data_IF_758505799394
#
_entry.id   IF_758505799394
#
_cell.length_a   1.000
_cell.length_b   1.000
_cell.length_c   1.000
_cell.angle_alpha   90.00
_cell.angle_beta   90.00
_cell.angle_gamma   90.00
#
_symmetry.space_group_name_H-M   'P 1'
#
loop_
_entity.id
_entity.type
_entity.pdbx_description
1 polymer ?
#
# COMPACT_ATOMS: atom_id res chain seq x y z
N UNK A 1 -40.58 18.74 -72.72
CA UNK A 1 -41.81 18.55 -71.58
C UNK A 1 -41.09 18.40 -69.72
N UNK A 2 -40.46 19.51 -69.03
CA UNK A 2 -41.60 19.98 -68.09
C UNK A 2 -41.17 18.65 -66.99
N UNK A 3 -40.50 18.72 -65.94
CA UNK A 3 -40.59 19.46 -65.05
C UNK A 3 -40.99 19.01 -63.77
N UNK A 4 -40.44 19.36 -62.27
CA UNK A 4 -41.04 19.20 -60.84
C UNK A 4 -40.66 17.52 -60.23
N UNK A 5 -40.44 17.73 -59.12
CA UNK A 5 -40.21 18.73 -57.95
C UNK A 5 -39.92 17.56 -56.21
N UNK A 6 -39.75 17.96 -55.57
CA UNK A 6 -38.92 17.37 -54.26
C UNK A 6 -40.23 17.73 -53.47
N UNK A 7 -40.81 16.61 -52.65
CA UNK A 7 -41.40 16.85 -51.06
C UNK A 7 -41.06 16.43 -50.23
N UNK A 8 -40.58 17.11 -49.16
CA UNK A 8 -40.02 17.11 -48.11
C UNK A 8 -41.43 16.60 -47.35
N UNK A 9 -41.54 15.84 -46.10
CA UNK A 9 -42.14 15.94 -45.27
C UNK A 9 -41.46 15.96 -43.81
N UNK A 10 -41.17 16.77 -42.79
CA UNK A 10 -40.74 17.52 -42.16
C UNK A 10 -41.69 17.80 -40.52
N UNK A 11 -41.89 16.83 -39.26
CA UNK A 11 -42.51 17.69 -38.25
C UNK A 11 -43.93 17.39 -37.39
N UNK A 12 -44.02 17.27 -36.51
CA UNK A 12 -45.17 18.30 -35.34
C UNK A 12 -45.43 16.45 -34.73
N UNK A 13 -45.45 15.89 -33.67
CA UNK A 13 -45.93 17.22 -32.56
C UNK A 13 -45.24 16.66 -31.28
N UNK A 14 -44.63 18.35 -30.50
CA UNK A 14 -44.34 17.84 -29.01
C UNK A 14 -45.56 18.63 -28.26
N UNK A 15 -45.55 18.49 -27.14
CA UNK A 15 -45.97 19.30 -25.61
C UNK A 15 -47.43 18.90 -25.51
N UNK A 16 -47.35 18.36 -24.45
CA UNK A 16 -48.52 18.66 -23.38
C UNK A 16 -47.66 18.55 -21.94
N UNK A 17 -47.98 19.79 -20.96
CA UNK A 17 -46.89 20.22 -19.86
C UNK A 17 -48.16 20.08 -18.78
N UNK A 18 -47.92 20.13 -17.68
CA UNK A 18 -48.45 20.59 -16.55
C UNK A 18 -49.82 20.28 -16.30
N UNK A 19 -50.00 19.56 -14.98
CA UNK A 19 -50.67 20.06 -13.52
C UNK A 19 -51.60 19.12 -12.81
N UNK A 20 -50.74 18.14 -11.51
CA UNK A 20 -51.54 17.72 -10.32
C UNK A 20 -50.99 17.41 -9.42
N UNK A 21 -50.52 18.96 -9.04
CA UNK A 21 -49.66 19.09 -7.11
C UNK A 21 -50.39 18.82 -6.26
N UNK A 22 -50.29 17.99 -5.44
CA UNK A 22 -51.41 17.91 -4.27
C UNK A 22 -52.27 16.46 -3.87
N UNK A 23 -52.17 16.15 -2.83
CA UNK A 23 -53.08 15.18 -2.24
C UNK A 23 -52.71 13.99 -2.27
N UNK A 24 -52.25 12.71 -1.76
CA UNK A 24 -52.41 12.05 -0.35
C UNK A 24 -50.94 12.03 -0.21
N UNK A 25 -50.62 12.38 0.98
CA UNK A 25 -49.54 11.38 2.15
C UNK A 25 -50.09 10.38 3.18
N UNK A 26 -50.44 9.44 2.21
CA UNK A 26 -51.16 8.41 3.43
C UNK A 26 -50.58 6.77 2.45
N UNK A 27 -49.19 6.56 2.47
CA UNK A 27 -49.06 5.28 2.40
C UNK A 27 -47.09 4.78 2.85
N UNK A 28 -47.24 6.36 3.95
CA UNK A 28 -45.66 5.92 5.21
C UNK A 28 -45.92 4.56 5.58
N UNK A 29 -46.53 3.72 5.78
CA UNK A 29 -47.06 2.67 7.07
C UNK A 29 -47.19 1.50 6.04
N UNK A 30 -47.19 1.26 4.91
CA UNK A 30 -46.64 -0.34 4.46
C UNK A 30 -45.25 -0.80 3.91
N UNK A 31 -43.87 -0.01 3.88
CA UNK A 31 -42.99 -0.70 3.64
C UNK A 31 -42.44 -1.52 4.90
N UNK A 32 -43.09 -2.59 4.42
CA UNK A 32 -42.57 -4.05 5.11
C UNK A 32 -40.68 -4.03 4.61
N UNK A 33 -39.95 -4.18 5.43
CA UNK A 33 -38.44 -4.58 5.78
C UNK A 33 -38.05 -5.30 4.37
N UNK A 34 -37.76 -4.44 3.24
CA UNK A 34 -37.02 -4.94 2.27
C UNK A 34 -35.84 -5.07 3.30
N UNK A 35 -35.42 -5.94 3.26
CA UNK A 35 -34.02 -6.91 3.72
C UNK A 35 -33.19 -6.46 2.96
N UNK A 36 -31.84 -5.58 2.60
CA UNK A 36 -30.94 -5.46 2.13
C UNK A 36 -30.14 -6.75 2.76
N UNK A 37 -29.56 -7.25 1.64
CA UNK A 37 -29.30 -8.83 2.01
C UNK A 37 -29.05 -9.04 3.25
N UNK A 38 -28.73 -10.38 3.56
CA UNK A 38 -28.43 -11.02 4.47
C UNK A 38 -26.53 -10.59 5.09
N UNK A 39 -25.83 -10.26 4.59
CA UNK A 39 -24.65 -10.10 4.28
C UNK A 39 -24.43 -8.91 5.09
N UNK A 40 -24.89 -7.41 5.05
CA UNK A 40 -25.33 -6.34 5.82
C UNK A 40 -25.69 -6.06 7.30
N UNK A 41 -24.97 -5.63 7.97
CA UNK A 41 -25.67 -5.33 9.36
C UNK A 41 -27.32 -4.38 9.07
N UNK A 42 -28.11 -5.09 9.48
CA UNK A 42 -29.43 -3.96 9.55
C UNK A 42 -29.10 -2.31 9.61
N UNK A 43 -29.47 -1.68 8.53
CA UNK A 43 -30.02 -0.33 8.55
C UNK A 43 -30.42 -0.01 9.77
N UNK A 44 -29.99 0.58 11.49
CA UNK A 44 -29.55 2.16 10.65
C UNK A 44 -27.95 1.47 11.29
N UNK A 45 -27.24 0.75 11.33
CA UNK A 45 -25.84 0.15 12.03
C UNK A 45 -24.89 0.37 11.21
N UNK A 46 -24.49 0.28 10.45
CA UNK A 46 -23.24 0.15 9.26
C UNK A 46 -24.20 0.80 8.62
N UNK A 47 -23.54 1.72 7.34
CA UNK A 47 -24.17 2.79 6.33
C UNK A 47 -22.41 2.69 5.91
N UNK A 48 -22.43 1.96 4.23
CA UNK A 48 -21.37 1.95 3.50
C UNK A 48 -20.03 1.90 4.01
N UNK A 49 -19.80 0.76 4.85
CA UNK A 49 -18.82 0.43 5.49
C UNK A 49 -18.14 1.47 6.67
N UNK A 50 -19.33 2.37 6.93
CA UNK A 50 -19.00 3.07 8.26
C UNK A 50 -20.18 3.04 9.30
N UNK A 51 -19.31 2.77 11.04
CA UNK A 51 -20.27 2.96 11.52
C UNK A 51 -21.30 4.37 11.83
N UNK A 52 -22.42 3.81 11.65
CA UNK A 52 -23.29 5.72 11.49
C UNK A 52 -23.43 5.84 13.00
N UNK A 53 -22.55 6.93 12.85
CA UNK A 53 -22.20 8.15 14.49
C UNK A 53 -24.31 8.61 14.51
N UNK A 54 -24.90 8.20 14.60
CA UNK A 54 -26.56 8.61 14.94
C UNK A 54 -27.06 7.29 15.45
N UNK A 55 -26.20 6.00 15.39
CA UNK A 55 -26.14 4.91 16.96
C UNK A 55 -25.75 5.30 18.20
N UNK A 56 -26.38 5.28 19.20
CA UNK A 56 -25.80 5.48 20.47
C UNK A 56 -26.20 3.83 20.91
N UNK A 57 -25.05 3.40 21.14
CA UNK A 57 -24.96 2.15 22.62
C UNK A 57 -25.30 2.56 23.90
N UNK A 58 -26.46 2.32 24.26
CA UNK A 58 -26.63 3.00 25.97
C UNK A 58 -26.60 1.39 26.63
N UNK A 59 -26.41 1.68 27.54
CA UNK A 59 -26.07 1.09 28.80
C UNK A 59 -26.97 1.32 29.89
N UNK A 60 -27.52 0.67 30.66
CA UNK A 60 -28.30 1.33 32.26
C UNK A 60 -27.06 1.59 33.11
N UNK A 61 -27.92 2.61 34.38
CA UNK A 61 -27.34 3.13 35.12
C UNK A 61 -27.28 1.78 36.12
N UNK A 62 -27.40 0.93 36.35
CA UNK A 62 -28.18 0.10 36.98
C UNK A 62 -27.91 -1.68 35.80
N UNK A 63 -27.46 -1.73 34.92
CA UNK A 63 -26.77 -2.45 34.02
C UNK A 63 -25.81 -3.46 34.66
N UNK A 64 -25.93 -4.57 33.77
CA UNK A 64 -24.55 -5.66 35.21
C UNK A 64 -23.65 -5.68 34.34
N UNK A 65 -22.82 -5.79 34.66
CA UNK A 65 -20.95 -5.61 34.36
C UNK A 65 -20.98 -6.77 33.18
N UNK A 66 -21.66 -8.01 33.01
CA UNK A 66 -21.95 -8.80 31.58
C UNK A 66 -22.65 -7.16 30.48
N UNK A 67 -23.13 -6.70 30.70
CA UNK A 67 -24.82 -6.05 29.74
C UNK A 67 -23.41 -4.96 29.23
N UNK A 68 -22.19 -4.12 29.86
CA UNK A 68 -21.10 -3.11 30.01
C UNK A 68 -19.98 -4.02 29.10
N UNK A 69 -19.89 -5.71 29.06
CA UNK A 69 -18.93 -5.89 28.20
C UNK A 69 -19.43 -6.39 27.00
N UNK A 70 -20.70 -6.71 26.89
CA UNK A 70 -21.13 -7.32 25.92
C UNK A 70 -21.65 -5.63 24.86
N UNK A 71 -21.91 -4.86 25.69
CA UNK A 71 -21.60 -3.67 24.66
C UNK A 71 -20.52 -3.62 23.82
N UNK A 72 -19.28 -4.01 24.73
CA UNK A 72 -17.71 -2.92 23.93
C UNK A 72 -17.70 -4.64 23.00
N UNK A 73 -18.18 -5.82 22.90
CA UNK A 73 -17.97 -6.36 22.19
C UNK A 73 -18.91 -6.48 21.00
N UNK A 74 -19.81 -5.89 20.94
CA UNK A 74 -20.77 -5.16 19.81
C UNK A 74 -19.80 -3.90 19.46
N UNK A 75 -19.34 -3.47 19.72
CA UNK A 75 -18.72 -1.67 19.30
C UNK A 75 -17.78 -2.22 19.12
N UNK A 76 -16.45 -3.32 19.66
CA UNK A 76 -15.31 -3.64 18.67
C UNK A 76 -15.66 -4.27 17.09
N UNK A 77 -16.74 -5.22 17.32
CA UNK A 77 -17.43 -5.75 16.00
C UNK A 77 -17.48 -4.95 15.19
N UNK A 78 -18.85 -4.06 15.45
CA UNK A 78 -18.98 -3.27 14.47
C UNK A 78 -18.18 -1.78 13.92
N UNK A 79 -17.18 -1.77 14.60
CA UNK A 79 -15.76 -1.17 14.00
C UNK A 79 -15.20 -1.92 13.46
N UNK A 80 -14.80 -3.10 13.47
CA UNK A 80 -14.41 -4.37 12.52
C UNK A 80 -14.87 -3.98 11.21
N UNK A 81 -16.19 -4.30 11.06
CA UNK A 81 -16.82 -4.29 10.08
C UNK A 81 -17.26 -2.96 9.71
N UNK A 82 -16.38 -1.96 10.09
CA UNK A 82 -16.70 -0.57 9.72
C UNK A 82 -15.33 -0.49 8.43
N UNK A 83 -15.43 -1.44 7.34
CA UNK A 83 -14.34 -1.05 6.26
C UNK A 83 -14.69 -0.24 5.52
N UNK A 84 -14.48 0.51 5.10
CA UNK A 84 -14.50 1.37 3.40
C UNK A 84 -13.73 1.01 2.47
N UNK A 85 -14.20 0.58 1.21
CA UNK A 85 -13.68 0.07 0.14
C UNK A 85 -13.42 1.49 -0.69
N UNK A 86 -11.86 1.98 -0.43
CA UNK A 86 -11.95 2.81 -0.91
C UNK A 86 -11.51 2.84 -2.74
N UNK A 87 -12.62 3.43 -3.20
CA UNK A 87 -12.19 3.98 -4.93
C UNK A 87 -11.14 4.60 -4.70
N UNK A 88 -10.21 3.92 -4.68
CA UNK A 88 -9.03 4.68 -5.78
C UNK A 88 -9.14 5.16 -7.38
N UNK A 89 -9.59 6.10 -7.18
CA UNK A 89 -9.42 7.14 -8.48
C UNK A 89 -8.32 7.00 -9.08
N UNK A 90 -8.16 5.59 -10.12
CA UNK A 90 -6.72 5.36 -10.42
C UNK A 90 -6.81 6.26 -11.47
N UNK A 91 -5.31 7.22 -11.30
CA UNK A 91 -5.20 8.33 -12.49
C UNK A 91 -4.91 7.04 -13.20
N UNK A 92 -5.13 7.38 -14.50
CA UNK A 92 -4.47 6.45 -15.76
C UNK A 92 -3.49 7.16 -15.98
N UNK A 93 -2.70 5.98 -15.57
CA UNK A 93 -1.09 6.40 -16.21
C UNK A 93 -0.59 6.90 -17.08
N UNK A 94 -0.66 7.85 -17.59
CA UNK A 94 -0.07 8.48 -19.21
C UNK A 94 1.37 7.70 -19.05
N UNK A 95 1.46 6.72 -19.51
CA UNK A 95 3.05 6.66 -20.19
C UNK A 95 2.71 6.49 -21.50
N UNK A 96 4.36 6.96 -22.03
CA UNK A 96 4.16 6.87 -23.24
C UNK A 96 4.52 5.09 -23.76
N UNK A 97 4.23 4.49 -24.43
CA UNK A 97 3.69 3.24 -25.27
C UNK A 97 2.47 2.56 -24.30
N UNK A 98 1.61 2.98 -24.23
CA UNK A 98 0.40 2.18 -23.74
C UNK A 98 0.00 1.44 -24.85
N UNK A 99 0.09 -0.09 -24.53
CA UNK A 99 -0.30 -1.15 -25.38
C UNK A 99 -1.63 -1.40 -25.20
N UNK A 100 -2.79 -2.15 -25.92
CA UNK A 100 -4.16 -2.54 -25.61
C UNK A 100 -4.08 -4.02 -25.95
N UNK A 101 -4.81 -4.62 -25.56
CA UNK A 101 -4.85 -6.32 -25.79
C UNK A 101 -5.96 -6.47 -26.00
N UNK A 102 -6.87 -7.31 -26.33
CA UNK A 102 -8.08 -8.18 -26.56
C UNK A 102 -7.92 -9.62 -25.74
N UNK A 103 -7.70 -9.58 -24.57
CA UNK A 103 -7.86 -10.67 -23.79
C UNK A 103 -8.76 -11.28 -23.52
N UNK A 104 -9.13 -12.77 -23.89
CA UNK A 104 -10.32 -13.30 -23.49
C UNK A 104 -10.25 -13.68 -22.21
N UNK A 105 -11.97 -13.99 -21.62
CA UNK A 105 -11.75 -14.16 -19.72
C UNK A 105 -11.47 -15.23 -19.14
N UNK A 106 -10.82 -15.52 -18.40
CA UNK A 106 -9.86 -16.64 -17.98
C UNK A 106 -8.29 -16.68 -18.90
N UNK A 107 -8.17 -16.06 -19.48
CA UNK A 107 -6.65 -15.75 -19.77
C UNK A 107 -5.66 -15.20 -19.20
N UNK A 108 -4.61 -15.40 -18.98
CA UNK A 108 -3.72 -14.74 -18.48
C UNK A 108 -3.16 -13.35 -19.18
N UNK A 109 -3.27 -12.28 -18.66
CA UNK A 109 -3.50 -10.77 -19.07
C UNK A 109 -1.98 -10.24 -19.95
N UNK A 110 -1.17 -11.28 -18.91
CA UNK A 110 0.05 -11.02 -19.59
C UNK A 110 1.13 -12.48 -19.96
N UNK A 111 1.70 -12.83 -20.77
CA UNK A 111 2.72 -13.91 -21.19
C UNK A 111 3.84 -13.19 -21.73
N UNK A 112 4.28 -14.70 -22.27
CA UNK A 112 5.28 -14.86 -23.91
C UNK A 112 4.63 -14.65 -25.34
N UNK A 113 3.30 -14.59 -25.08
CA UNK A 113 2.36 -14.95 -26.68
C UNK A 113 2.14 -13.70 -26.76
N UNK A 114 2.21 -13.39 -28.65
CA UNK A 114 1.45 -12.44 -29.18
C UNK A 114 0.12 -11.60 -28.73
N UNK A 115 -0.24 -12.50 -27.97
CA UNK A 115 -1.99 -11.90 -28.25
C UNK A 115 -2.60 -11.62 -26.46
N UNK A 116 -1.25 -11.40 -26.09
CA UNK A 116 -1.32 -10.91 -24.73
C UNK A 116 -0.28 -9.71 -24.31
N UNK A 117 -0.82 -8.45 -23.20
CA UNK A 117 0.48 -7.92 -22.96
C UNK A 117 1.56 -8.24 -22.80
N UNK A 118 2.51 -7.82 -22.99
CA UNK A 118 3.96 -8.35 -22.67
C UNK A 118 4.13 -8.36 -21.04
N UNK A 119 4.71 -9.56 -20.35
CA UNK A 119 4.96 -10.38 -19.43
C UNK A 119 5.92 -9.34 -18.70
N UNK A 120 7.04 -8.79 -19.19
CA UNK A 120 7.87 -7.49 -18.90
C UNK A 120 7.59 -6.77 -19.11
N UNK A 121 7.50 -5.61 -18.09
CA UNK A 121 6.82 -4.40 -18.14
C UNK A 121 8.29 -3.52 -17.77
N UNK A 122 9.54 -2.80 -18.79
CA UNK A 122 10.46 -2.45 -17.61
C UNK A 122 10.01 -0.87 -18.07
N UNK A 123 11.20 0.56 -18.22
CA UNK A 123 10.94 1.59 -18.41
C UNK A 123 10.76 2.29 -19.61
N UNK A 124 10.62 1.42 -20.27
CA UNK A 124 10.69 1.16 -22.08
C UNK A 124 9.11 1.88 -22.00
N UNK A 125 8.29 0.94 -21.42
CA UNK A 125 7.24 0.71 -21.46
C UNK A 125 6.05 1.63 -20.38
N UNK A 126 7.24 1.89 -19.40
CA UNK A 126 6.38 2.42 -18.13
C UNK A 126 7.19 3.27 -17.84
N UNK A 127 7.62 4.67 -18.17
CA UNK A 127 8.36 5.61 -18.01
C UNK A 127 8.30 5.97 -16.33
N UNK A 128 7.32 5.99 -15.61
CA UNK A 128 7.43 5.52 -13.63
C UNK A 128 8.38 4.91 -13.26
N UNK A 129 8.69 3.63 -13.97
CA UNK A 129 10.40 2.50 -13.10
C UNK A 129 11.16 3.42 -13.54
N UNK A 130 11.89 3.00 -12.56
CA UNK A 130 13.42 3.68 -12.69
C UNK A 130 14.25 2.97 -13.66
N UNK A 131 15.24 4.09 -14.51
CA UNK A 131 16.17 3.27 -15.28
C UNK A 131 17.56 4.04 -15.31
N UNK A 132 18.74 3.99 -14.91
CA UNK A 132 19.46 4.34 -14.29
C UNK A 132 20.84 4.13 -13.86
N UNK A 133 21.60 4.62 -13.82
CA UNK A 133 22.94 4.49 -12.72
C UNK A 133 23.20 4.77 -11.05
N UNK A 134 23.35 3.42 -10.57
CA UNK A 134 23.72 3.84 -9.02
C UNK A 134 25.15 3.91 -8.82
N UNK A 135 25.93 4.23 -7.55
CA UNK A 135 27.57 3.59 -7.38
C UNK A 135 27.43 3.22 -6.23
N UNK A 136 27.65 1.80 -6.35
CA UNK A 136 28.18 1.11 -5.01
C UNK A 136 29.87 0.83 -4.80
N UNK A 137 30.60 0.93 -3.58
CA UNK A 137 31.80 0.57 -3.88
C UNK A 137 33.13 1.36 -4.80
N UNK A 138 32.81 2.76 -5.00
CA UNK A 138 33.31 3.34 -6.70
C UNK A 138 33.08 2.79 -7.71
N UNK A 139 32.37 2.06 -8.04
CA UNK A 139 31.97 1.11 -9.25
C UNK A 139 30.29 1.68 -9.54
N UNK A 140 30.27 2.30 -10.92
CA UNK A 140 29.12 2.60 -11.21
C UNK A 140 28.34 1.56 -11.95
N UNK A 141 27.05 0.79 -11.60
CA UNK A 141 25.79 -0.36 -11.79
C UNK A 141 24.91 0.63 -12.84
N UNK A 142 24.68 -0.33 -14.08
CA UNK A 142 23.45 0.12 -14.52
C UNK A 142 22.11 -0.41 -13.98
N UNK A 143 21.21 -0.04 -13.43
CA UNK A 143 20.23 -0.82 -13.27
C UNK A 143 18.75 -0.16 -13.65
N UNK A 144 17.78 -0.87 -13.31
CA UNK A 144 16.16 -0.67 -14.02
C UNK A 144 15.67 -1.81 -12.78
N UNK A 145 14.32 -0.99 -12.75
CA UNK A 145 12.97 -1.78 -12.34
C UNK A 145 12.12 -2.13 -13.58
N UNK A 146 11.43 -3.61 -13.18
CA UNK A 146 10.91 -4.23 -13.95
C UNK A 146 9.26 -4.82 -12.94
N UNK A 147 8.62 -4.53 -13.41
CA UNK A 147 7.33 -5.52 -13.67
C UNK A 147 6.54 -6.85 -14.32
N UNK A 148 6.83 -7.78 -13.59
CA UNK A 148 6.98 -9.12 -14.19
C UNK A 148 5.49 -9.66 -13.77
N UNK A 149 4.97 -10.31 -14.92
CA UNK A 149 3.99 -11.39 -14.64
C UNK A 149 3.75 -12.49 -14.35
N UNK A 150 3.64 -12.92 -13.49
CA UNK A 150 4.17 -14.57 -13.28
C UNK A 150 3.28 -15.36 -14.50
N UNK A 151 4.05 -16.74 -14.86
CA UNK A 151 3.38 -17.70 -15.91
C UNK A 151 2.99 -18.52 -15.64
N UNK A 152 1.92 -19.87 -16.08
CA UNK A 152 1.72 -21.11 -15.83
C UNK A 152 3.42 -21.77 -15.55
N UNK A 153 3.66 -22.16 -14.78
CA UNK A 153 4.57 -22.93 -14.35
C UNK A 153 4.34 -24.22 -15.26
N UNK A 154 4.31 -25.13 -15.55
CA UNK A 154 3.68 -25.84 -16.48
C UNK A 154 2.90 -27.00 -15.49
N UNK A 155 1.78 -27.11 -15.62
CA UNK A 155 0.64 -28.01 -15.44
C UNK A 155 0.64 -28.56 -13.35
N UNK A 156 0.11 -27.09 -13.17
CA UNK A 156 -0.28 -27.32 -11.86
C UNK A 156 -0.68 -26.02 -10.34
N UNK A 157 0.19 -25.11 -11.17
CA UNK A 157 -0.39 -23.79 -10.13
C UNK A 157 -0.34 -22.78 -10.94
N UNK A 158 -1.14 -21.97 -10.77
CA UNK A 158 -1.56 -20.83 -11.61
C UNK A 158 -0.75 -20.06 -10.37
N UNK A 159 0.39 -18.94 -11.64
CA UNK A 159 1.24 -18.05 -10.67
C UNK A 159 0.98 -16.57 -11.77
N UNK A 160 -0.59 -16.47 -12.84
CA UNK A 160 -0.41 -15.57 -13.43
C UNK A 160 -1.71 -14.54 -13.08
N UNK A 161 -2.12 -13.44 -13.71
CA UNK A 161 -2.99 -12.40 -13.18
C UNK A 161 -4.39 -12.63 -14.27
N UNK A 162 -5.32 -13.23 -14.16
CA UNK A 162 -6.61 -12.87 -14.86
C UNK A 162 -7.57 -11.91 -14.72
N UNK A 163 -8.33 -12.11 -16.02
CA UNK A 163 -9.46 -10.80 -15.58
C UNK A 163 -10.79 -12.13 -15.49
N UNK A 164 -11.45 -12.08 -14.30
CA UNK A 164 -12.46 -13.27 -14.30
C UNK A 164 -13.99 -12.78 -13.86
N UNK A 165 -14.59 -13.33 -13.95
CA UNK A 165 -16.37 -12.95 -13.62
C UNK A 165 -16.78 -14.01 -12.51
N UNK A 166 -15.53 -15.09 -12.29
CA UNK A 166 -16.78 -16.06 -11.24
C UNK A 166 -15.19 -17.45 -10.92
N UNK A 167 -14.27 -17.18 -10.05
CA UNK A 167 -13.48 -17.95 -9.86
C UNK A 167 -13.36 -19.49 -9.66
N UNK A 168 -14.43 -19.67 -8.78
CA UNK A 168 -15.26 -21.05 -8.91
C UNK A 168 -16.85 -21.02 -9.54
N UNK A 169 -17.24 -22.32 -9.88
CA UNK A 169 -19.04 -22.17 -9.89
C UNK A 169 -19.69 -22.34 -9.00
N UNK A 170 -19.24 -22.17 -7.68
CA UNK A 170 -19.78 -22.17 -6.15
C UNK A 170 -19.56 -20.62 -5.86
N UNK A 171 -19.05 -19.83 -6.29
CA UNK A 171 -18.36 -19.06 -5.63
C UNK A 171 -19.48 -17.36 -6.36
N UNK A 172 -20.39 -16.92 -5.72
CA UNK A 172 -20.87 -15.62 -5.69
C UNK A 172 -20.50 -14.31 -5.83
N UNK A 173 -18.99 -14.32 -4.85
CA UNK A 173 -18.66 -12.84 -4.61
C UNK A 173 -18.10 -11.92 -5.69
N UNK A 174 -18.33 -12.29 -6.84
CA UNK A 174 -17.96 -11.51 -7.97
C UNK A 174 -19.28 -10.81 -8.25
N UNK A 175 -20.63 -11.43 -7.56
CA UNK A 175 -21.83 -10.72 -8.13
C UNK A 175 -21.66 -10.72 -9.78
N UNK A 176 -21.86 -9.06 -10.07
CA UNK A 176 -22.02 -8.68 -11.54
C UNK A 176 -20.90 -8.58 -12.06
N UNK A 177 -19.67 -7.90 -10.99
CA UNK A 177 -18.82 -7.33 -11.47
C UNK A 177 -17.53 -8.16 -12.01
N UNK A 178 -16.62 -7.75 -12.93
CA UNK A 178 -15.65 -8.04 -13.37
C UNK A 178 -14.33 -8.02 -12.64
N UNK A 179 -13.40 -8.83 -12.26
CA UNK A 179 -12.13 -8.21 -11.73
C UNK A 179 -10.98 -9.21 -11.94
N UNK A 180 -9.80 -8.00 -11.76
CA UNK A 180 -8.71 -8.98 -11.83
C UNK A 180 -7.87 -9.63 -11.10
N UNK A 181 -7.66 -11.06 -11.21
CA UNK A 181 -7.51 -11.80 -10.33
C UNK A 181 -6.15 -12.08 -10.19
N UNK A 182 -5.21 -11.66 -9.13
CA UNK A 182 -4.01 -11.96 -8.70
C UNK A 182 -3.25 -13.08 -7.91
N UNK A 183 -3.07 -14.40 -8.20
CA UNK A 183 -2.75 -15.48 -7.64
C UNK A 183 -1.32 -15.03 -6.73
N UNK A 184 -1.11 -15.26 -5.51
CA UNK A 184 0.31 -15.27 -4.60
C UNK A 184 1.60 -14.97 -6.22
N UNK A 185 2.13 -14.52 -5.99
CA UNK A 185 3.54 -14.86 -6.98
C UNK A 185 3.34 -14.37 -8.19
N UNK A 186 1.87 -13.71 -8.92
CA UNK A 186 1.21 -13.63 -10.21
C UNK A 186 2.16 -12.09 -10.56
N UNK A 187 2.45 -11.03 -9.75
CA UNK A 187 2.86 -10.02 -10.18
C UNK A 187 4.41 -9.70 -9.15
N UNK A 188 5.66 -9.44 -10.00
CA UNK A 188 6.34 -9.65 -9.29
C UNK A 188 7.32 -8.19 -9.52
N UNK A 189 7.48 -7.52 -8.72
CA UNK A 189 8.54 -5.90 -8.65
C UNK A 189 9.93 -6.35 -8.64
N UNK A 190 10.93 -6.10 -9.94
CA UNK A 190 12.61 -6.16 -9.66
C UNK A 190 13.05 -4.80 -9.79
N UNK A 191 14.23 -4.70 -8.92
CA UNK A 191 15.65 -4.29 -9.05
C UNK A 191 16.53 -4.87 -9.78
N UNK A 192 16.79 -4.49 -10.93
CA UNK A 192 17.49 -5.35 -11.41
C UNK A 192 18.69 -4.80 -12.12
N UNK A 193 20.47 -5.48 -11.85
CA UNK A 193 21.97 -5.10 -11.83
C UNK A 193 21.84 -5.50 -13.96
N UNK A 194 22.00 -5.04 -14.25
CA UNK A 194 22.64 -5.11 -15.75
C UNK A 194 24.00 -5.97 -15.90
N UNK A 195 25.30 -5.10 -14.68
CA UNK A 195 26.13 -6.13 -14.26
C UNK A 195 26.20 -6.94 -13.16
N UNK A 196 27.40 -7.88 -13.14
CA UNK A 196 27.15 -8.65 -11.90
C UNK A 196 27.90 -7.76 -10.79
N UNK A 197 27.02 -7.37 -9.31
CA UNK A 197 27.21 -6.99 -8.63
C UNK A 197 28.04 -7.64 -7.06
N UNK A 198 28.82 -6.85 -6.59
CA UNK A 198 29.27 -7.67 -4.97
C UNK A 198 28.21 -7.52 -4.04
N UNK A 199 27.23 -7.82 -4.09
CA UNK A 199 26.00 -7.37 -2.74
C UNK A 199 26.37 -7.82 -1.86
N UNK A 200 27.38 -8.61 -1.53
CA UNK A 200 27.85 -9.16 0.13
C UNK A 200 29.14 -8.37 0.60
N UNK A 201 29.20 -7.28 0.03
CA UNK A 201 30.21 -6.60 0.14
C UNK A 201 29.75 -5.80 1.00
N UNK A 202 28.58 -5.04 1.20
CA UNK A 202 27.62 -3.76 1.72
C UNK A 202 27.88 -4.33 3.02
N UNK A 203 28.49 -3.16 4.16
CA UNK A 203 28.26 -3.03 5.59
C UNK A 203 27.40 -1.77 5.68
N UNK A 204 27.48 -1.71 6.97
CA UNK A 204 26.70 -0.31 7.65
C UNK A 204 27.43 0.66 7.38
N UNK A 205 28.98 0.75 7.34
CA UNK A 205 29.49 1.84 6.86
C UNK A 205 29.84 2.03 5.53
N UNK A 206 29.38 1.21 4.65
CA UNK A 206 29.31 1.85 3.06
C UNK A 206 28.23 0.54 2.41
N UNK A 207 26.91 1.11 2.82
CA UNK A 207 26.21 -0.19 2.32
C UNK A 207 25.37 0.15 0.66
N UNK A 208 24.50 -0.69 0.29
CA UNK A 208 24.24 -0.81 -0.71
C UNK A 208 22.79 0.09 -0.42
N UNK A 209 22.42 1.63 -1.13
CA UNK A 209 21.47 2.47 -1.37
C UNK A 209 20.51 2.50 -2.38
N UNK A 210 19.68 1.71 -2.36
CA UNK A 210 18.72 1.49 -3.40
C UNK A 210 17.74 2.82 -2.79
N UNK A 211 16.52 2.68 -4.21
CA UNK A 211 14.95 3.02 -3.81
C UNK A 211 14.27 2.00 -4.42
N UNK A 212 13.38 1.42 -3.56
CA UNK A 212 12.89 0.48 -3.82
C UNK A 212 11.56 0.49 -3.63
N UNK A 213 10.35 0.54 -4.34
CA UNK A 213 8.65 0.83 -4.71
C UNK A 213 8.45 2.13 -3.39
N UNK A 214 9.52 3.38 -3.94
CA UNK A 214 9.62 4.59 -3.62
C UNK A 214 9.69 4.53 -1.79
N UNK A 215 10.35 3.72 -1.28
CA UNK A 215 11.44 3.94 0.09
C UNK A 215 12.90 3.70 -0.79
N UNK A 216 13.72 4.46 0.55
CA UNK A 216 15.46 4.22 0.21
C UNK A 216 15.83 2.75 1.15
N UNK A 217 16.62 2.19 0.32
CA UNK A 217 16.91 0.81 1.59
C UNK A 217 18.26 0.99 1.64
N UNK A 218 18.94 0.83 2.59
CA UNK A 218 20.19 0.53 2.73
C UNK A 218 20.47 -0.78 3.23
N UNK A 219 20.47 -1.43 1.92
CA UNK A 219 20.99 -2.99 2.27
C UNK A 219 22.34 -3.06 3.17
N UNK A 220 23.19 -3.07 4.24
CA UNK A 220 24.32 -3.61 5.26
C UNK A 220 24.47 -4.57 5.71
N UNK A 221 24.18 -6.04 5.14
CA UNK A 221 24.43 -6.70 5.32
C UNK A 221 23.48 -7.91 4.15
N UNK A 222 24.58 -8.97 2.89
CA UNK A 222 23.82 -9.96 2.71
C UNK A 222 24.93 -11.68 2.62
N UNK A 223 24.54 -12.14 3.65
CA UNK A 223 25.49 -13.16 3.98
C UNK A 223 25.47 -14.05 2.99
N UNK A 224 26.84 -14.33 3.14
CA UNK A 224 27.67 -15.44 2.15
C UNK A 224 26.82 -16.82 1.93
N UNK A 225 26.18 -17.33 2.72
CA UNK A 225 25.79 -18.71 3.20
C UNK A 225 24.41 -18.86 2.53
N UNK A 226 23.87 -17.31 2.61
CA UNK A 226 22.32 -17.82 2.60
C UNK A 226 22.21 -16.56 1.00
N UNK A 227 21.20 -16.94 0.25
CA UNK A 227 21.43 -16.33 -1.51
C UNK A 227 19.72 -15.74 -1.31
N UNK A 228 19.46 -15.91 0.10
CA UNK A 228 18.24 -15.47 0.05
C UNK A 228 17.75 -14.33 1.03
N UNK A 229 18.28 -14.14 2.00
CA UNK A 229 18.69 -13.13 2.64
C UNK A 229 19.45 -11.72 3.02
N UNK A 230 18.63 -10.93 3.48
CA UNK A 230 19.51 -9.02 3.32
C UNK A 230 19.10 -8.76 4.70
N UNK A 231 20.02 -7.96 5.27
CA UNK A 231 19.79 -6.74 5.93
C UNK A 231 19.39 -5.76 5.79
N UNK A 232 18.85 -4.75 5.82
CA UNK A 232 18.57 -3.39 5.38
C UNK A 232 17.83 -2.20 6.51
N UNK A 233 18.67 -1.40 6.14
CA UNK A 233 17.76 0.05 6.96
C UNK A 233 16.94 0.88 6.10
N UNK A 234 15.90 0.71 6.67
CA UNK A 234 14.29 0.71 5.98
C UNK A 234 13.21 1.92 6.54
N UNK A 235 13.84 2.36 8.12
CA UNK A 235 13.24 3.86 8.35
C UNK A 235 13.49 4.63 8.16
N UNK A 236 12.94 6.10 8.06
CA UNK A 236 12.95 7.15 7.71
C UNK A 236 14.56 8.08 8.43
N UNK A 237 15.30 8.16 7.21
CA UNK A 237 16.20 9.10 7.72
C UNK A 237 16.65 10.76 7.69
N UNK A 238 17.02 11.03 9.71
CA UNK A 238 16.41 12.35 9.31
C UNK A 238 18.24 12.86 10.33
N UNK A 239 18.82 13.77 9.39
CA UNK A 239 19.81 14.86 10.31
C UNK A 239 19.10 15.32 10.94
N UNK A 240 19.64 15.56 12.16
CA UNK A 240 18.99 16.12 13.48
C UNK A 240 20.59 17.12 13.80
N UNK A 241 20.21 18.05 14.28
CA UNK A 241 21.53 18.70 15.21
C UNK A 241 20.82 18.38 17.34
N UNK A 242 21.36 18.91 17.98
CA UNK A 242 21.19 18.44 19.05
C UNK A 242 20.19 19.77 19.55
N UNK A 243 19.26 19.06 19.81
CA UNK A 243 17.94 19.92 20.51
C UNK A 243 16.78 19.65 19.47
N UNK A 244 16.94 19.15 18.08
CA UNK A 244 16.42 19.04 16.76
C UNK A 244 15.24 17.46 17.51
N UNK A 245 14.00 18.06 16.75
CA UNK A 245 12.55 16.48 16.82
C UNK A 245 12.10 16.69 16.06
N UNK A 246 12.05 15.33 15.55
CA UNK A 246 11.14 14.56 14.48
C UNK A 246 10.02 14.09 14.78
N UNK A 247 8.23 13.97 14.38
CA UNK A 247 7.28 13.17 14.80
C UNK A 247 7.85 12.02 13.82
N UNK A 248 7.68 10.95 14.52
CA UNK A 248 7.25 9.00 13.70
C UNK A 248 6.49 8.60 14.67
N UNK A 249 5.40 7.70 13.54
CA UNK A 249 4.37 6.95 14.04
C UNK A 249 4.11 7.89 15.04
N UNK A 250 3.84 8.87 15.40
CA UNK A 250 2.87 10.28 16.16
C UNK A 250 3.53 10.40 17.78
N UNK A 251 5.00 9.65 17.65
CA UNK A 251 5.76 10.09 18.92
C UNK A 251 6.72 10.88 18.30
N UNK A 252 6.87 12.26 19.41
CA UNK A 252 8.51 13.13 19.41
C UNK A 252 9.31 12.58 19.57
N UNK A 253 10.55 12.23 18.52
CA UNK A 253 11.82 12.10 18.72
C UNK A 253 12.80 12.94 18.83
N UNK A 254 13.65 13.23 20.24
CA UNK A 254 14.31 13.95 19.90
C UNK A 254 16.22 13.77 20.16
N UNK A 255 17.07 14.43 19.38
CA UNK A 255 18.37 13.94 20.03
C UNK A 255 19.26 15.07 20.98
N UNK A 256 19.19 14.88 22.05
CA UNK A 256 19.35 15.28 23.52
C UNK A 256 20.82 15.72 23.44
N UNK A 257 22.01 14.74 22.77
CA UNK A 257 23.01 14.89 22.67
C UNK A 257 23.87 13.94 21.91
N UNK A 258 25.46 14.39 21.57
CA UNK A 258 26.06 13.48 21.14
C UNK A 258 27.50 13.47 21.53
N UNK A 259 27.76 12.53 22.69
CA UNK A 259 28.73 12.15 23.47
C UNK A 259 30.61 11.64 21.92
N UNK A 260 31.30 12.39 23.08
CA UNK A 260 32.69 12.18 22.35
C UNK A 260 33.38 10.73 21.93
N UNK A 261 32.49 9.33 22.18
CA UNK A 261 32.70 7.94 21.94
C UNK A 261 31.88 7.59 20.81
N UNK A 262 30.95 8.94 20.00
CA UNK A 262 29.92 8.62 18.99
C UNK A 262 28.84 7.86 19.47
N UNK A 263 28.37 7.69 20.99
CA UNK A 263 27.34 7.67 21.20
C UNK A 263 26.47 8.58 21.21
N UNK A 264 24.92 8.34 20.90
CA UNK A 264 24.01 9.50 21.38
C UNK A 264 23.10 9.37 21.85
N UNK A 265 22.43 10.47 22.55
CA UNK A 265 21.57 10.36 24.12
C UNK A 265 20.02 11.06 23.35
N UNK A 266 19.28 10.11 22.85
CA UNK A 266 17.83 10.28 22.50
C UNK A 266 16.65 10.24 23.18
N UNK A 267 15.78 10.92 23.19
CA UNK A 267 14.30 10.59 23.87
C UNK A 267 12.95 10.50 22.82
N UNK A 268 12.01 9.72 23.34
CA UNK A 268 11.10 9.22 22.79
C UNK A 268 10.10 9.89 23.47
N UNK A 269 8.90 10.72 23.49
CA UNK A 269 7.66 11.14 24.36
C UNK A 269 8.64 11.53 25.42
N UNK A 270 9.98 12.29 26.41
CA UNK A 270 10.68 12.41 26.95
C UNK A 270 11.07 11.12 27.88
N UNK A 271 10.71 9.69 27.28
CA UNK A 271 12.09 8.53 27.61
C UNK A 271 13.03 8.78 26.93
N UNK A 272 14.07 9.06 27.89
CA UNK A 272 15.61 9.04 27.35
C UNK A 272 16.67 7.77 27.25
N UNK A 273 17.12 7.69 26.13
CA UNK A 273 17.89 6.12 26.30
C UNK A 273 19.23 6.54 25.68
N UNK A 274 20.63 6.04 25.79
CA UNK A 274 21.98 6.18 25.20
C UNK A 274 21.79 4.55 24.12
N UNK A 275 22.66 5.50 22.55
CA UNK A 275 22.29 4.40 21.54
C UNK A 275 24.03 4.62 21.06
N UNK A 276 24.46 3.52 21.20
CA UNK A 276 26.23 3.35 20.52
C UNK A 276 26.30 3.67 19.60
N UNK A 277 27.09 3.63 18.85
CA UNK A 277 27.63 4.14 17.06
C UNK A 277 27.37 2.78 16.34
N UNK A 278 26.58 2.91 15.04
CA UNK A 278 26.63 1.94 14.70
C UNK A 278 25.27 1.26 15.55
N UNK A 279 24.29 0.91 16.39
CA UNK A 279 24.03 0.52 16.92
C UNK A 279 22.26 0.64 16.79
N UNK A 280 21.67 -0.10 16.90
CA UNK A 280 20.24 -0.12 16.68
C UNK A 280 19.40 0.08 18.36
N UNK A 281 18.62 0.65 18.92
CA UNK A 281 17.72 0.44 20.07
C UNK A 281 16.30 0.55 19.93
N UNK A 282 15.47 0.07 20.67
CA UNK A 282 14.18 0.58 20.70
C UNK A 282 13.71 1.64 21.91
N UNK A 283 13.24 2.71 21.71
CA UNK A 283 13.37 3.67 22.33
C UNK A 283 11.55 4.20 22.52
N UNK A 284 10.78 3.44 23.54
CA UNK A 284 9.56 4.10 23.71
C UNK A 284 8.88 3.44 22.27
N UNK A 285 8.97 2.25 22.04
CA UNK A 285 8.36 1.64 20.73
C UNK A 285 8.27 1.97 19.62
N UNK A 286 9.83 2.93 19.51
CA UNK A 286 10.48 3.32 17.98
C UNK A 286 11.59 2.79 17.98
N UNK A 287 12.17 2.36 16.94
CA UNK A 287 13.34 1.77 16.67
C UNK A 287 14.28 2.92 15.84
N UNK A 288 15.45 2.88 16.68
CA UNK A 288 16.43 3.77 16.34
C UNK A 288 17.53 3.40 16.15
N UNK A 289 18.32 3.61 14.98
CA UNK A 289 19.83 3.03 13.92
C UNK A 289 20.83 4.74 14.69
N UNK A 290 21.62 4.71 14.97
CA UNK A 290 22.62 6.05 15.29
C UNK A 290 23.50 5.45 14.21
N UNK A 291 23.18 6.42 12.38
CA UNK A 291 23.96 5.54 11.38
C UNK A 291 25.64 6.62 10.82
N UNK A 292 25.53 7.77 11.31
CA UNK A 292 26.37 8.98 11.54
C UNK A 292 26.47 9.76 12.84
N UNK A 293 27.55 10.28 12.60
CA UNK A 293 27.80 11.10 14.34
C UNK A 293 28.71 12.02 13.65
N UNK A 294 28.24 13.75 14.44
CA UNK A 294 29.22 14.72 14.44
C UNK A 294 29.34 15.04 15.23
N UNK A 295 30.52 14.71 16.19
CA UNK A 295 30.69 15.56 17.49
C UNK A 295 31.61 16.48 17.13
N UNK A 296 31.42 17.70 17.98
CA UNK A 296 32.07 18.65 18.88
C UNK A 296 32.12 19.20 19.82
N UNK A 297 33.54 19.83 20.48
CA UNK A 297 33.45 20.48 21.69
C UNK A 297 32.02 21.19 22.20
N UNK A 298 31.99 22.30 20.92
CA UNK A 298 30.54 22.78 21.52
C UNK A 298 29.37 21.97 21.08
N UNK A 299 28.18 21.92 22.29
CA UNK A 299 26.89 21.22 21.97
C UNK A 299 26.29 21.17 21.29
N UNK A 300 26.10 22.73 20.62
CA UNK A 300 25.13 23.77 19.63
C UNK A 300 25.91 22.59 18.02
N UNK A 301 27.09 22.57 18.05
CA UNK A 301 27.91 22.28 16.76
C UNK A 301 27.67 20.39 16.65
N UNK A 302 27.37 19.86 17.66
CA UNK A 302 26.71 18.66 17.80
C UNK A 302 25.49 18.03 16.72
N UNK A 303 25.48 17.12 15.81
CA UNK A 303 24.98 16.51 14.88
C UNK A 303 24.94 14.62 15.03
N UNK A 304 23.82 14.46 14.57
CA UNK A 304 23.66 12.63 14.02
C UNK A 304 22.57 12.46 12.84
N UNK A 305 22.93 11.44 12.10
CA UNK A 305 22.37 11.01 11.15
C UNK A 305 21.87 9.60 12.01
N UNK A 306 20.10 9.55 11.98
CA UNK A 306 19.56 8.62 12.36
C UNK A 306 18.42 7.77 11.19
N UNK A 307 18.44 6.62 11.62
CA UNK A 307 17.53 6.01 10.87
C UNK A 307 16.04 5.86 12.03
N UNK A 308 14.96 6.08 11.73
CA UNK A 308 13.80 6.28 12.51
C UNK A 308 12.62 5.59 12.06
N UNK A 309 12.11 4.96 12.91
CA UNK A 309 10.93 3.92 12.42
C UNK A 309 10.15 3.21 13.41
N UNK A 310 9.05 2.33 13.27
CA UNK A 310 8.38 1.28 13.81
C UNK A 310 9.85 -0.01 13.49
N UNK A 311 10.22 -0.09 12.97
CA UNK A 311 11.08 -0.86 12.23
C UNK A 311 12.20 0.13 11.64
N UNK A 312 13.29 0.35 12.13
CA UNK A 312 14.57 1.05 11.44
C UNK A 312 15.14 -0.20 10.80
N UNK A 313 15.38 -1.11 11.44
CA UNK A 313 16.66 -2.15 10.87
C UNK A 313 15.82 -3.51 10.51
N UNK A 314 15.86 -4.14 9.20
CA UNK A 314 14.90 -5.17 9.34
C UNK A 314 15.62 -6.54 8.52
N UNK A 315 15.55 -7.83 8.94
CA UNK A 315 16.40 -8.91 7.92
C UNK A 315 15.35 -9.41 7.23
N UNK A 316 15.54 -9.08 5.84
CA UNK A 316 14.15 -10.23 5.02
C UNK A 316 14.70 -11.22 4.02
N UNK A 317 14.27 -12.12 4.18
CA UNK A 317 14.46 -13.25 3.48
C UNK A 317 13.03 -13.81 2.32
N UNK A 318 13.07 -14.75 1.69
CA UNK A 318 12.00 -14.97 0.54
C UNK A 318 10.98 -15.06 1.02
N UNK A 319 10.15 -14.52 0.45
CA UNK A 319 8.02 -14.62 1.15
C UNK A 319 8.07 -13.83 2.34
N UNK A 320 9.47 -13.03 3.08
CA UNK A 320 9.08 -12.42 3.85
C UNK A 320 7.89 -10.71 3.48
N UNK A 321 7.28 -10.26 4.42
CA UNK A 321 6.49 -8.99 4.16
C UNK A 321 7.55 -7.78 4.03
N UNK A 322 6.96 -6.69 2.90
CA UNK A 322 7.83 -5.49 2.63
C UNK A 322 7.53 -4.94 3.93
N UNK A 323 8.39 -3.98 3.74
CA UNK A 323 8.45 -2.70 4.61
C UNK A 323 6.64 -2.22 4.51
N UNK A 324 6.10 -2.52 6.00
CA UNK A 324 5.19 -1.74 6.40
C UNK A 324 3.75 -2.35 6.42
N UNK A 325 3.99 -3.80 5.32
CA UNK A 325 2.90 -4.94 5.45
C UNK A 325 2.51 -5.31 6.46
N UNK A 326 1.23 -6.42 6.13
CA UNK A 326 1.19 -7.34 7.30
C UNK A 326 2.15 -8.66 7.22
N UNK A 327 2.64 -8.56 8.03
CA UNK A 327 3.79 -10.32 8.37
C UNK A 327 2.71 -11.15 8.37
N UNK A 328 1.62 -11.25 8.61
CA UNK A 328 0.80 -12.56 8.40
C UNK A 328 -0.10 -12.69 7.44
N UNK A 329 0.08 -11.98 6.18
CA UNK A 329 -0.32 -11.96 5.16
C UNK A 329 0.54 -10.54 4.33
N UNK A 330 1.69 -11.40 4.09
CA UNK A 330 2.77 -10.59 2.89
C UNK A 330 2.16 -10.37 1.28
#
# INVERSE_FOLDING_TARGET
MQENFVLKTKRVIRKVAALSTGVIMMGATMGGAMALNLKDYPSPFVLGGKYDSSNALVVGKIAAASDTLGMVDIMANLQYESKTCVKSSGTTVTGSGIVSEDIPLGWPIADDNSTTLDKEIGPTKLDSLFDGTITFKSTDYDVKEELVSGQSPSAGTETFVTVATSLTSSEDDYETGVFLEAVRDSLKYYYIFDDTIMINSSTTTDPLTIKFLGKTLKVTNVPNDDGTKFTAYVGGEYFMQVGDSVEVEGKKVSLDNVGSSSAIVVSVDGVTETISSGSTKTVNGIEIVNDEVFYEDNKDQRSATLIIGKDASDTYKDGDAYVGEDKDSP
#
